data_IF_434002798719
#
_entry.id   IF_434002798719
#
_cell.length_a   1.000
_cell.length_b   1.000
_cell.length_c   1.000
_cell.angle_alpha   90.00
_cell.angle_beta   90.00
_cell.angle_gamma   90.00
#
_symmetry.space_group_name_H-M   'P 1'
#
loop_
_entity.id
_entity.type
_entity.pdbx_description
1 polymer ?
#
# COMPACT_ATOMS: atom_id res chain seq x y z
N UNK A 1 -29.69 9.14 14.44
CA UNK A 1 -28.86 7.89 13.68
C UNK A 1 -28.02 7.49 14.19
N UNK A 2 -27.21 5.98 13.86
CA UNK A 2 -26.75 5.54 14.97
C UNK A 2 -24.77 6.13 14.83
N UNK A 3 -24.44 6.93 15.56
CA UNK A 3 -23.14 7.69 15.83
C UNK A 3 -22.28 6.26 15.67
N UNK A 4 -21.53 6.12 14.84
CA UNK A 4 -20.59 4.68 15.09
C UNK A 4 -19.51 5.56 15.59
N UNK A 5 -18.63 4.27 16.18
CA UNK A 5 -17.83 4.61 17.41
C UNK A 5 -16.68 4.10 16.45
N UNK A 6 -15.40 4.49 16.96
CA UNK A 6 -13.94 3.68 16.52
C UNK A 6 -14.20 2.49 16.96
N UNK A 7 -13.59 1.45 16.52
CA UNK A 7 -13.71 -0.16 16.49
C UNK A 7 -14.93 -0.82 16.03
N UNK A 8 -16.16 0.02 15.55
CA UNK A 8 -17.74 -1.01 15.31
C UNK A 8 -16.99 -1.65 13.93
N UNK A 9 -17.63 -2.80 13.60
CA UNK A 9 -17.72 -3.51 12.64
C UNK A 9 -18.70 -2.87 11.71
N UNK A 10 -18.21 -1.91 10.51
CA UNK A 10 -19.00 -1.88 9.55
C UNK A 10 -19.21 -2.47 8.18
N UNK A 11 -19.98 -2.19 7.20
CA UNK A 11 -20.08 -2.64 5.72
C UNK A 11 -20.68 -1.14 4.96
N UNK A 12 -20.14 -0.95 4.29
CA UNK A 12 -20.30 0.12 3.42
C UNK A 12 -21.44 -0.65 2.19
N UNK A 13 -22.47 0.44 2.34
CA UNK A 13 -23.59 0.03 1.69
C UNK A 13 -23.57 0.28 0.00
N UNK A 14 -23.44 -1.08 -1.00
CA UNK A 14 -23.89 -0.65 -2.13
C UNK A 14 -24.81 0.14 -2.52
N UNK A 15 -24.78 1.16 -2.95
CA UNK A 15 -25.45 2.22 -3.97
C UNK A 15 -25.05 2.79 -5.29
N UNK A 16 -26.16 3.47 -6.27
CA UNK A 16 -26.13 4.03 -7.23
C UNK A 16 -25.01 5.57 -6.92
N UNK A 17 -23.75 5.74 -7.78
CA UNK A 17 -22.70 6.99 -7.65
C UNK A 17 -24.36 8.03 -8.06
N UNK A 18 -24.31 8.95 -6.99
CA UNK A 18 -24.65 10.35 -7.33
C UNK A 18 -23.44 11.44 -7.78
N UNK A 19 -24.16 12.00 -7.96
CA UNK A 19 -23.45 13.57 -9.40
C UNK A 19 -22.66 14.00 -7.53
N UNK A 20 -22.95 14.18 -6.70
CA UNK A 20 -22.35 14.58 -5.36
C UNK A 20 -21.10 13.34 -4.74
N UNK A 21 -21.22 12.56 -5.19
CA UNK A 21 -20.05 11.24 -4.64
C UNK A 21 -19.00 11.81 -5.76
N UNK A 22 -19.35 11.86 -7.04
CA UNK A 22 -18.04 12.54 -7.86
C UNK A 22 -17.38 13.39 -8.14
N UNK A 23 -17.83 14.26 -7.13
CA UNK A 23 -17.28 15.82 -6.51
C UNK A 23 -16.54 15.43 -4.79
N UNK A 24 -17.46 14.80 -4.45
CA UNK A 24 -16.77 14.63 -2.78
C UNK A 24 -15.21 13.54 -3.09
N UNK A 25 -15.75 12.56 -3.90
CA UNK A 25 -15.03 11.57 -3.53
C UNK A 25 -14.87 10.54 -2.49
N UNK A 26 -15.92 10.69 -1.33
CA UNK A 26 -15.86 9.76 -0.61
C UNK A 26 -17.07 8.13 -0.87
N UNK A 27 -17.58 7.96 -1.54
CA UNK A 27 -18.30 7.30 -2.69
C UNK A 27 -17.87 6.90 -4.09
N UNK A 28 -17.59 5.29 -3.98
CA UNK A 28 -16.83 4.98 -5.50
C UNK A 28 -18.08 3.77 -5.40
N UNK A 29 -18.80 2.84 -6.44
CA UNK A 29 -19.38 2.03 -6.79
C UNK A 29 -18.47 0.43 -6.33
N UNK A 30 -17.35 0.22 -6.97
CA UNK A 30 -16.59 -0.72 -5.68
C UNK A 30 -16.10 -0.64 -4.57
N UNK A 31 -16.42 0.12 -3.82
CA UNK A 31 -16.62 0.45 -2.49
C UNK A 31 -17.88 -0.48 -1.75
N UNK A 32 -18.86 -0.60 -2.59
CA UNK A 32 -20.49 -1.20 -2.34
C UNK A 32 -19.97 -2.60 -1.80
N UNK A 33 -19.75 -3.03 -0.24
CA UNK A 33 -19.94 -4.30 0.18
C UNK A 33 -18.83 -4.83 0.92
N UNK A 34 -17.68 -3.63 0.68
CA UNK A 34 -16.59 -3.76 1.29
C UNK A 34 -16.79 -3.84 3.01
N UNK A 35 -16.24 -4.69 4.03
CA UNK A 35 -16.33 -4.67 5.25
C UNK A 35 -15.32 -3.96 5.86
N UNK A 36 -15.58 -3.92 7.07
CA UNK A 36 -14.21 -3.19 7.87
C UNK A 36 -14.30 -2.86 9.28
N UNK A 37 -13.56 -2.23 10.02
CA UNK A 37 -13.93 -1.88 11.03
C UNK A 37 -13.51 0.23 10.85
N UNK A 38 -14.49 0.85 12.11
CA UNK A 38 -13.86 2.55 12.00
C UNK A 38 -12.74 2.75 12.59
N UNK A 39 -11.93 3.20 12.02
CA UNK A 39 -10.61 4.11 12.41
C UNK A 39 -10.91 5.04 13.40
N UNK A 40 -10.93 6.09 12.28
CA UNK A 40 -11.32 7.21 12.43
C UNK A 40 -12.43 7.91 12.38
N UNK A 41 -13.29 9.09 12.72
CA UNK A 41 -14.31 9.89 12.08
C UNK A 41 -14.18 11.20 12.45
N UNK A 42 -14.00 11.92 11.79
CA UNK A 42 -13.85 13.27 11.28
C UNK A 42 -15.25 14.14 11.20
N UNK A 43 -15.33 15.56 12.04
CA UNK A 43 -16.16 16.16 12.36
C UNK A 43 -17.16 16.57 10.86
N UNK A 44 -16.62 16.09 9.58
CA UNK A 44 -17.30 16.64 8.60
C UNK A 44 -18.39 15.69 8.36
N UNK A 45 -18.50 14.84 9.40
CA UNK A 45 -19.35 13.54 9.18
C UNK A 45 -18.37 12.26 7.99
N UNK A 46 -17.09 12.87 7.73
CA UNK A 46 -16.66 11.32 6.80
C UNK A 46 -16.05 10.52 7.83
N UNK A 47 -15.82 9.01 7.51
CA UNK A 47 -15.53 8.05 8.62
C UNK A 47 -14.97 7.60 7.66
N UNK A 48 -12.88 7.03 8.38
CA UNK A 48 -12.39 6.16 7.55
C UNK A 48 -12.61 4.85 8.43
N UNK A 49 -12.76 3.84 7.56
CA UNK A 49 -12.75 2.66 7.16
C UNK A 49 -11.77 1.74 7.42
N UNK A 50 -10.92 0.96 8.30
CA UNK A 50 -9.83 -0.38 7.93
C UNK A 50 -10.50 -1.39 7.10
N UNK A 51 -10.17 -1.02 6.23
CA UNK A 51 -10.95 -2.69 4.87
C UNK A 51 -10.72 -3.87 5.28
N UNK A 52 -11.47 -5.09 5.57
CA UNK A 52 -10.84 -6.22 5.77
C UNK A 52 -10.55 -6.96 4.50
N UNK A 53 -9.04 -6.96 4.23
CA UNK A 53 -8.99 -7.62 2.79
C UNK A 53 -9.47 -9.17 2.63
N UNK A 54 -10.21 -9.63 3.10
CA UNK A 54 -10.96 -10.51 2.51
C UNK A 54 -12.42 -10.07 1.95
N UNK A 55 -12.96 -8.88 1.78
CA UNK A 55 -13.75 -8.14 1.43
C UNK A 55 -13.71 -7.65 0.42
N UNK A 56 -12.21 -7.43 -0.39
CA UNK A 56 -11.92 -6.77 -1.64
C UNK A 56 -11.82 -7.69 -2.77
N UNK A 57 -11.74 -7.60 -3.56
CA UNK A 57 -11.58 -8.48 -4.83
C UNK A 57 -10.31 -9.13 -5.48
N UNK A 58 -10.16 -10.22 -5.91
CA UNK A 58 -9.04 -10.64 -5.66
C UNK A 58 -7.95 -9.91 -6.34
N UNK A 59 -8.13 -8.82 -7.94
CA UNK A 59 -7.22 -8.39 -7.79
C UNK A 59 -6.16 -7.21 -7.14
N UNK A 60 -7.65 -6.54 -6.29
CA UNK A 60 -7.28 -5.20 -5.26
C UNK A 60 -6.75 -5.62 -4.11
N UNK A 61 -6.64 -6.90 -3.70
CA UNK A 61 -5.87 -8.31 -2.49
C UNK A 61 -4.44 -8.48 -3.81
N UNK A 62 -4.48 -8.59 -3.95
CA UNK A 62 -3.18 -9.20 -5.10
C UNK A 62 -2.35 -7.72 -4.66
N UNK A 63 -2.74 -7.10 -5.56
CA UNK A 63 -1.99 -5.67 -5.54
C UNK A 63 -1.60 -4.80 -4.33
N UNK A 64 -2.43 -5.39 -3.18
CA UNK A 64 -2.02 -4.63 -1.59
C UNK A 64 -1.13 -5.46 -1.59
N UNK A 65 -1.32 -7.06 -1.60
CA UNK A 65 -0.20 -7.85 -1.13
C UNK A 65 1.24 -7.63 -2.04
N UNK A 66 1.22 -7.35 -3.07
CA UNK A 66 2.69 -7.10 -3.88
C UNK A 66 3.15 -5.76 -3.30
N UNK A 67 2.32 -4.87 -2.47
CA UNK A 67 2.45 -3.27 -2.78
C UNK A 67 3.12 -3.31 -0.96
N UNK A 68 2.72 -4.58 -0.12
CA UNK A 68 3.59 -4.68 0.74
C UNK A 68 4.72 -5.43 0.90
N UNK A 69 4.61 -6.23 -0.14
CA UNK A 69 5.90 -7.02 -0.58
C UNK A 69 7.16 -6.10 -0.60
N UNK A 70 6.60 -5.17 -2.08
CA UNK A 70 8.09 -4.05 -2.06
C UNK A 70 7.87 -3.03 -1.51
N UNK A 71 7.25 -2.71 0.02
CA UNK A 71 7.42 -1.83 0.96
C UNK A 71 8.33 -2.73 2.33
N UNK A 72 7.95 -3.61 2.28
CA UNK A 72 8.64 -4.27 3.25
C UNK A 72 10.13 -4.56 2.38
N UNK A 73 10.28 -4.71 1.17
CA UNK A 73 11.38 -5.10 0.68
C UNK A 73 12.27 -4.00 0.85
N UNK A 74 11.73 -2.83 0.26
CA UNK A 74 12.57 -1.62 0.62
C UNK A 74 13.45 -1.06 1.96
N UNK A 75 11.90 -0.98 2.68
CA UNK A 75 12.16 -1.41 4.22
C UNK A 75 13.11 -2.06 5.05
N UNK A 76 13.17 -3.33 4.41
CA UNK A 76 14.02 -4.02 5.06
C UNK A 76 15.93 -3.78 4.28
N UNK A 77 15.49 -3.13 2.89
CA UNK A 77 16.86 -3.22 2.13
C UNK A 77 17.83 -1.54 2.35
N UNK A 78 16.68 -0.50 3.16
CA UNK A 78 17.00 0.49 4.12
C UNK A 78 17.68 0.27 5.13
N UNK A 79 17.55 -0.74 6.16
CA UNK A 79 18.12 -1.22 7.22
C UNK A 79 19.31 -1.63 6.86
N UNK A 80 20.50 -1.45 7.66
CA UNK A 80 21.71 -2.18 8.05
C UNK A 80 21.67 -3.21 8.60
N UNK A 81 22.47 -3.96 7.96
CA UNK A 81 22.73 -5.51 8.66
C UNK A 81 22.75 -5.54 9.96
N UNK A 82 23.07 -5.08 10.92
CA UNK A 82 23.18 -4.72 12.18
C UNK A 82 21.71 -4.69 12.80
N UNK A 83 21.31 -3.72 12.34
CA UNK A 83 19.59 -3.53 12.18
C UNK A 83 18.64 -4.71 12.25
N UNK A 84 18.98 -5.42 10.63
CA UNK A 84 18.39 -6.49 10.29
C UNK A 84 18.36 -7.75 11.52
N UNK A 85 19.46 -7.58 11.89
CA UNK A 85 19.63 -9.33 12.48
C UNK A 85 19.23 -8.69 13.89
N UNK A 86 18.51 -7.64 14.65
CA UNK A 86 18.10 -6.80 15.55
C UNK A 86 16.27 -7.63 15.91
N UNK A 87 16.01 -7.73 14.53
CA UNK A 87 14.49 -7.72 14.14
C UNK A 87 14.21 -9.27 13.99
N UNK A 88 13.31 -9.28 15.19
CA UNK A 88 12.38 -11.08 15.21
C UNK A 88 10.81 -11.33 13.27
N UNK A 89 11.39 -12.33 13.75
CA UNK A 89 10.21 -12.45 12.44
C UNK A 89 8.89 -11.76 12.19
N UNK A 90 8.27 -11.41 13.05
CA UNK A 90 7.13 -10.58 13.05
C UNK A 90 7.21 -9.40 13.43
N UNK A 91 8.92 -8.51 13.75
CA UNK A 91 8.97 -7.37 13.45
C UNK A 91 9.78 -7.33 12.21
N UNK A 92 9.85 -7.85 11.26
CA UNK A 92 9.98 -7.91 9.93
C UNK A 92 8.73 -8.09 9.30
N UNK A 93 7.78 -8.37 9.91
CA UNK A 93 6.38 -8.28 9.52
C UNK A 93 5.89 -6.92 8.94
N UNK A 94 5.95 -5.83 7.25
CA UNK A 94 5.34 -4.93 7.58
C UNK A 94 4.03 -5.26 7.21
N UNK A 95 2.89 -4.99 7.24
CA UNK A 95 1.10 -5.02 7.33
C UNK A 95 1.15 -3.74 6.62
N UNK A 96 0.68 -3.54 5.59
CA UNK A 96 -0.14 -1.65 5.29
C UNK A 96 -1.34 -2.36 5.41
N UNK A 97 -2.34 -1.39 5.99
CA UNK A 97 -3.64 -1.45 6.03
C UNK A 97 -3.98 -0.58 4.93
N UNK A 98 -5.34 -1.50 4.51
CA UNK A 98 -6.41 -0.76 3.06
C UNK A 98 -7.48 0.21 4.02
N UNK A 99 -7.09 1.64 4.13
CA UNK A 99 -8.42 2.59 4.67
C UNK A 99 -9.11 3.02 3.28
N UNK A 100 -9.76 3.54 3.52
CA UNK A 100 -10.70 4.16 2.66
C UNK A 100 -11.52 4.93 3.75
N UNK A 101 -11.84 6.33 2.90
CA UNK A 101 -12.53 7.42 3.42
C UNK A 101 -14.12 7.36 2.90
N UNK A 102 -15.15 7.32 3.74
CA UNK A 102 -16.90 7.12 3.13
C UNK A 102 -17.55 8.18 4.40
N UNK A 103 -19.07 8.17 3.72
CA UNK A 103 -19.54 9.26 4.34
C UNK A 103 -20.06 7.89 5.14
N UNK A 104 -20.58 8.65 6.72
CA UNK A 104 -21.35 8.13 7.44
C UNK A 104 -22.27 7.34 7.14
N UNK A 105 -23.41 8.06 6.17
CA UNK A 105 -24.67 7.77 5.68
C UNK A 105 -24.05 6.66 4.73
N UNK A 106 -23.24 6.29 3.82
CA UNK A 106 -22.95 4.90 3.55
C UNK A 106 -22.47 3.82 3.78
N UNK A 107 -22.25 3.75 5.22
CA UNK A 107 -21.95 2.77 6.40
C UNK A 107 -23.12 2.02 7.04
N UNK A 108 -23.29 1.43 7.13
CA UNK A 108 -24.15 0.14 7.88
C UNK A 108 -23.27 -0.86 9.06
N UNK A 109 -24.04 -0.75 10.35
CA UNK A 109 -23.44 -1.11 11.50
C UNK A 109 -23.75 -2.89 10.74
N UNK A 110 -22.01 -4.02 10.48
CA UNK A 110 -22.18 -4.73 10.17
C UNK A 110 -22.23 -5.74 11.24
N UNK A 111 -22.76 -6.66 11.77
CA UNK A 111 -23.09 -7.74 12.88
C UNK A 111 -22.37 -9.18 12.16
N UNK A 112 -21.16 -9.13 11.11
CA UNK A 112 -20.63 -10.10 10.82
C UNK A 112 -19.96 -10.64 11.86
N UNK A 113 -19.05 -11.95 12.39
CA UNK A 113 -19.07 -12.64 13.95
C UNK A 113 -17.40 -11.86 13.93
N UNK A 114 -17.44 -12.34 15.17
CA UNK A 114 -15.82 -11.76 15.71
C UNK A 114 -14.83 -11.84 14.89
N UNK A 115 -14.00 -10.64 14.74
CA UNK A 115 -12.74 -10.19 14.43
C UNK A 115 -11.78 -11.40 15.86
N UNK A 116 -11.08 -12.18 15.20
CA UNK A 116 -10.23 -12.88 16.32
C UNK A 116 -8.91 -11.61 16.54
N UNK A 117 -9.85 -11.18 18.38
CA UNK A 117 -8.73 -10.63 19.01
C UNK A 117 -7.23 -10.68 18.93
N UNK A 118 -6.51 -10.24 17.65
CA UNK A 118 -5.34 -10.17 17.98
C UNK A 118 -4.56 -9.71 19.30
N UNK A 119 -5.24 -10.17 20.44
CA UNK A 119 -4.34 -9.55 21.93
C UNK A 119 -2.79 -9.43 21.67
N UNK A 120 -2.90 -7.86 21.50
CA UNK A 120 -1.76 -7.20 21.77
C UNK A 120 -0.93 -8.11 22.99
N UNK A 121 -0.31 -9.12 22.71
CA UNK A 121 0.44 -9.73 24.13
C UNK A 121 1.46 -8.87 23.96
N UNK A 122 1.56 -8.04 25.69
CA UNK A 122 3.54 -7.65 25.83
C UNK A 122 4.11 -9.00 26.30
N UNK A 123 5.21 -9.14 25.47
CA UNK A 123 6.12 -9.66 26.33
C UNK A 123 7.10 -9.05 26.36
N UNK A 124 7.44 -8.38 28.05
CA UNK A 124 8.60 -8.84 28.62
C UNK A 124 10.02 -9.24 28.43
N UNK A 125 10.98 -8.00 28.40
CA UNK A 125 12.35 -8.88 29.29
C UNK A 125 12.65 -9.85 29.97
N UNK A 126 13.36 -11.03 29.27
CA UNK A 126 14.56 -11.72 29.78
C UNK A 126 15.92 -11.62 28.86
N UNK A 127 16.96 -10.92 29.95
CA UNK A 127 18.49 -11.53 29.91
C UNK A 127 18.12 -12.75 29.83
N UNK A 128 19.19 -13.97 29.37
CA UNK A 128 20.65 -13.50 29.15
C UNK A 128 21.24 -14.63 28.42
N UNK A 129 22.77 -14.23 27.98
CA UNK A 129 23.72 -15.17 28.00
C UNK A 129 24.14 -15.98 27.26
N UNK A 130 24.83 -15.51 25.42
CA UNK A 130 26.28 -15.99 25.22
C UNK A 130 26.49 -17.43 25.06
N UNK A 131 27.19 -17.75 23.45
CA UNK A 131 28.12 -18.63 23.43
C UNK A 131 28.76 -17.78 21.97
N UNK A 132 29.72 -17.73 21.97
CA UNK A 132 30.66 -17.02 20.75
C UNK A 132 30.80 -18.63 20.01
N UNK A 133 31.33 -18.55 18.75
CA UNK A 133 32.37 -19.23 18.37
C UNK A 133 32.80 -18.05 16.91
N UNK A 134 33.88 -17.80 16.45
CA UNK A 134 34.41 -17.27 15.41
C UNK A 134 34.76 -18.32 14.15
N UNK A 135 34.98 -18.26 12.59
CA UNK A 135 35.59 -18.35 11.68
C UNK A 135 35.42 -17.48 10.79
N UNK A 136 36.52 -16.33 10.16
CA UNK A 136 36.68 -16.07 9.05
C UNK A 136 38.09 -16.83 8.20
N UNK A 137 38.97 -16.64 7.63
CA UNK A 137 38.58 -15.75 6.25
C UNK A 137 38.73 -16.49 4.95
N UNK A 138 38.90 -15.37 4.02
CA UNK A 138 39.68 -14.82 2.97
C UNK A 138 39.27 -14.22 1.56
N UNK A 139 40.17 -14.17 0.86
CA UNK A 139 39.97 -12.93 0.05
C UNK A 139 40.54 -13.28 -1.05
N UNK A 140 39.95 -12.47 -2.19
CA UNK A 140 40.10 -12.34 -3.57
C UNK A 140 39.83 -12.77 -4.59
N UNK A 141 40.17 -12.52 -6.08
CA UNK A 141 40.04 -11.12 -6.94
C UNK A 141 39.49 -10.78 -7.68
N UNK A 142 39.49 -9.07 -8.57
CA UNK A 142 39.04 -9.01 -9.86
C UNK A 142 38.75 -9.57 -10.69
N UNK A 143 37.95 -8.94 -11.22
CA UNK A 143 38.22 -8.86 -13.30
C UNK A 143 37.00 -7.94 -13.62
N UNK A 144 37.50 -6.87 -14.22
CA UNK A 144 37.39 -5.88 -15.44
C UNK A 144 36.18 -6.05 -16.60
N UNK A 145 35.43 -4.77 -16.69
CA UNK A 145 35.10 -4.62 -18.13
C UNK A 145 33.64 -5.69 -18.90
N UNK A 146 32.68 -4.66 -19.57
CA UNK A 146 32.38 -4.64 -20.87
C UNK A 146 30.99 -4.97 -20.79
N UNK A 147 30.20 -4.22 -20.97
CA UNK A 147 29.72 -3.88 -22.52
C UNK A 147 28.16 -3.10 -22.55
N UNK A 148 28.16 -2.20 -23.20
CA UNK A 148 27.18 -1.14 -22.65
C UNK A 148 25.74 -1.33 -23.90
N UNK A 149 24.65 -1.77 -23.51
CA UNK A 149 23.51 -1.22 -24.53
C UNK A 149 22.83 -0.10 -24.15
N UNK A 150 23.21 1.27 -24.25
CA UNK A 150 22.29 2.20 -23.95
C UNK A 150 21.00 2.35 -24.75
N UNK A 151 20.41 1.89 -24.20
CA UNK A 151 19.05 2.55 -25.10
C UNK A 151 18.86 3.87 -24.89
N UNK A 152 19.51 4.66 -26.28
CA UNK A 152 19.64 6.22 -26.10
C UNK A 152 18.51 6.70 -26.31
N UNK A 153 18.10 7.21 -25.19
CA UNK A 153 17.26 8.21 -24.69
C UNK A 153 17.36 9.62 -26.02
N UNK A 154 16.47 9.24 -26.84
CA UNK A 154 16.33 10.36 -27.80
C UNK A 154 16.62 12.00 -27.14
N UNK A 155 17.21 12.90 -27.34
CA UNK A 155 17.14 14.03 -27.02
C UNK A 155 15.75 14.99 -27.07
N UNK A 156 15.56 16.42 -26.15
CA UNK A 156 14.61 16.79 -26.39
C UNK A 156 14.60 17.52 -27.71
N UNK A 157 15.65 17.62 -28.48
CA UNK A 157 16.05 18.37 -29.64
C UNK A 157 15.57 17.26 -30.94
N UNK A 158 15.99 15.64 -30.72
CA UNK A 158 15.23 14.98 -31.57
C UNK A 158 13.88 14.90 -31.44
N UNK A 159 13.15 15.52 -30.40
CA UNK A 159 11.76 15.19 -30.31
C UNK A 159 11.01 16.38 -30.96
N UNK A 160 11.46 17.33 -30.52
CA UNK A 160 11.47 18.40 -31.49
C UNK A 160 10.99 18.62 -32.73
N UNK A 161 12.22 17.71 -33.21
CA UNK A 161 12.09 18.25 -34.59
C UNK A 161 11.09 17.12 -35.43
N UNK A 162 10.73 16.24 -34.66
CA UNK A 162 9.49 14.81 -34.94
C UNK A 162 8.44 15.96 -34.38
N UNK A 163 8.34 16.75 -33.91
CA UNK A 163 7.02 17.31 -33.76
C UNK A 163 6.84 18.27 -34.58
N UNK A 164 7.88 19.72 -35.41
CA UNK A 164 7.38 19.98 -36.45
C UNK A 164 7.18 19.48 -37.75
N UNK A 165 8.08 18.38 -37.94
CA UNK A 165 7.83 17.58 -39.33
C UNK A 165 6.24 17.08 -39.32
N UNK A 166 6.24 16.95 -37.95
CA UNK A 166 4.54 16.31 -37.72
C UNK A 166 3.43 17.37 -38.43
N UNK A 167 3.67 18.91 -37.47
CA UNK A 167 2.88 20.10 -37.77
C UNK A 167 3.22 20.45 -39.58
N UNK A 168 4.35 20.42 -40.03
CA UNK A 168 4.33 20.84 -41.48
C UNK A 168 3.78 19.54 -42.21
N UNK A 169 3.52 18.27 -41.92
CA UNK A 169 2.85 17.67 -42.86
C UNK A 169 1.72 17.88 -42.89
N UNK A 170 0.77 18.36 -41.72
CA UNK A 170 -0.62 19.21 -41.36
C UNK A 170 -1.14 20.17 -42.18
N UNK A 171 -0.11 21.08 -42.21
CA UNK A 171 -0.47 22.21 -43.12
C UNK A 171 -0.27 22.29 -44.02
N UNK A 172 0.15 21.31 -45.09
CA UNK A 172 0.77 21.15 -46.24
C UNK A 172 -0.48 20.73 -47.75
N UNK A 173 -2.07 20.52 -46.94
CA UNK A 173 -3.06 20.31 -47.42
C UNK A 173 -4.11 20.92 -47.15
N UNK A 174 -4.06 22.19 -47.50
CA UNK A 174 -4.90 22.69 -48.08
C UNK A 174 -4.86 24.25 -48.93
#
# INVERSE_FOLDING_TARGET
MATFKTGDKVRVVAREIKPEDEKSGLYYAYFGGLTGSVDAIYDDGSVCVDVDLGSLSEDARERHLAMQEAEKKRWLDGLSGEARGRLNADQKQLRLSYKILTSENDLESFKGGKPTDGKREKSSTSENKASSKTTEPRAAPHSDEGSAAESKRMSEDDLTKAEEEYLKSLKGDS
#
